data_IF_173580294639
#
_entry.id   IF_173580294639
#
_cell.length_a   1.000
_cell.length_b   1.000
_cell.length_c   1.000
_cell.angle_alpha   90.00
_cell.angle_beta   90.00
_cell.angle_gamma   90.00
#
_symmetry.space_group_name_H-M   'P 1'
#
loop_
_entity.id
_entity.type
_entity.pdbx_description
1 polymer ?
#
# COMPACT_ATOMS: atom_id res chain seq x y z
N UNK A 1 -3.86 -1.42 18.38
CA UNK A 1 -3.79 -1.43 17.18
C UNK A 1 -2.78 -0.46 16.67
N UNK A 2 -2.64 0.48 16.34
CA UNK A 2 -1.81 1.73 15.64
C UNK A 2 -0.47 1.80 16.06
N UNK A 3 -0.55 1.81 17.65
CA UNK A 3 0.68 1.67 18.15
C UNK A 3 1.69 0.29 17.82
N UNK A 4 0.84 -0.77 17.95
CA UNK A 4 1.40 -2.11 18.04
C UNK A 4 2.40 -2.04 16.66
N UNK A 5 1.34 -1.94 15.65
CA UNK A 5 2.05 -1.51 13.67
C UNK A 5 2.59 -0.50 14.04
N UNK A 6 2.87 0.78 14.97
CA UNK A 6 4.69 1.53 14.98
C UNK A 6 5.35 0.57 15.54
N UNK A 7 5.42 0.27 16.67
CA UNK A 7 6.06 -0.81 17.52
C UNK A 7 7.05 -2.04 16.24
N UNK A 8 6.19 -2.39 15.69
CA UNK A 8 6.61 -3.73 14.34
C UNK A 8 7.12 -2.89 13.79
N UNK A 9 6.94 -1.70 13.20
CA UNK A 9 7.54 -0.77 11.71
C UNK A 9 8.69 -0.70 11.87
N UNK A 10 8.67 0.14 13.32
CA UNK A 10 9.96 0.71 13.79
C UNK A 10 11.12 -0.77 14.15
N UNK A 11 10.66 -1.75 14.41
CA UNK A 11 11.63 -2.50 14.66
C UNK A 11 11.80 -3.46 12.98
N UNK A 12 10.89 -3.33 12.50
CA UNK A 12 11.32 -3.71 10.74
C UNK A 12 12.47 -2.87 9.94
N UNK A 13 12.29 -1.18 10.45
CA UNK A 13 12.97 -0.71 9.73
C UNK A 13 14.40 -0.48 10.49
N UNK A 14 14.45 -0.61 11.89
CA UNK A 14 16.06 -1.42 12.71
C UNK A 14 16.89 -2.47 11.82
N UNK A 15 15.58 -3.38 11.30
CA UNK A 15 16.44 -4.80 10.64
C UNK A 15 16.57 -4.47 9.23
N UNK A 16 15.67 -4.11 8.41
CA UNK A 16 16.23 -3.68 7.37
C UNK A 16 17.22 -2.54 6.89
N UNK A 17 17.41 -1.87 7.50
CA UNK A 17 18.77 -0.73 7.30
C UNK A 17 18.25 0.08 6.44
N UNK A 18 19.44 0.75 5.70
CA UNK A 18 19.25 2.07 4.73
C UNK A 18 18.74 1.65 3.23
N UNK A 19 19.08 0.11 3.07
CA UNK A 19 18.74 -0.29 1.88
C UNK A 19 17.21 -0.89 1.60
N UNK A 20 16.36 -1.09 2.70
CA UNK A 20 14.87 -2.01 2.44
C UNK A 20 13.97 -0.91 2.54
N UNK A 21 14.44 0.27 3.28
CA UNK A 21 13.18 1.17 2.90
C UNK A 21 12.87 1.27 1.56
N UNK A 22 11.86 0.59 1.04
CA UNK A 22 10.96 1.13 0.09
C UNK A 22 9.97 2.79 -0.30
N UNK A 23 10.79 3.22 -0.90
CA UNK A 23 10.43 4.73 -0.90
C UNK A 23 9.94 4.87 -1.65
N UNK A 24 8.68 5.56 -2.01
CA UNK A 24 8.01 6.50 -3.25
C UNK A 24 9.40 7.30 -4.04
N UNK A 25 8.80 7.46 -5.41
CA UNK A 25 9.08 8.24 -5.98
C UNK A 25 10.14 9.97 -5.34
N UNK A 26 9.24 10.23 -4.56
CA UNK A 26 9.52 11.64 -3.68
C UNK A 26 10.63 11.49 -2.68
N UNK A 27 10.98 9.95 -2.25
CA UNK A 27 12.08 9.35 -1.24
C UNK A 27 11.49 9.30 0.00
N UNK A 28 10.02 9.14 0.39
CA UNK A 28 9.25 9.08 1.56
C UNK A 28 8.84 7.50 1.45
N UNK A 29 9.15 7.04 2.79
CA UNK A 29 8.09 5.77 3.12
C UNK A 29 6.71 5.51 3.08
N UNK A 30 5.81 4.90 2.56
CA UNK A 30 4.72 4.80 2.29
C UNK A 30 3.83 3.62 2.72
N UNK A 31 3.35 3.23 4.00
CA UNK A 31 2.09 2.46 4.33
C UNK A 31 1.21 1.94 3.46
N UNK A 32 1.35 0.58 2.72
CA UNK A 32 -0.02 0.17 2.03
C UNK A 32 -0.65 -0.82 3.20
N UNK A 33 -1.80 -0.46 3.05
CA UNK A 33 -2.89 -1.33 4.10
C UNK A 33 -3.87 -1.95 3.08
N UNK A 34 -4.58 -3.34 3.63
CA UNK A 34 -5.08 -4.15 2.88
C UNK A 34 -6.33 -4.46 4.20
N UNK A 35 -7.36 -5.06 3.68
CA UNK A 35 -8.51 -6.16 4.61
C UNK A 35 -9.18 -4.85 5.08
N UNK A 36 -10.67 -5.58 5.45
CA UNK A 36 -11.54 -5.29 5.90
C UNK A 36 -11.39 -4.52 7.07
N UNK A 37 -11.17 -4.05 8.16
CA UNK A 37 -10.23 -3.57 9.08
C UNK A 37 -9.69 -2.02 8.67
N UNK A 38 -9.49 -1.98 7.33
CA UNK A 38 -8.77 -0.79 6.49
C UNK A 38 -10.11 0.07 6.56
N UNK A 39 -11.29 -0.41 5.77
CA UNK A 39 -12.34 0.54 5.57
C UNK A 39 -12.78 1.25 6.45
N UNK A 40 -12.34 1.63 7.94
CA UNK A 40 -12.68 2.05 8.45
C UNK A 40 -11.69 3.48 8.44
N UNK A 41 -11.74 5.25 8.41
CA UNK A 41 -10.63 5.89 7.80
C UNK A 41 -10.53 6.86 9.38
N UNK A 42 -10.90 6.50 10.72
CA UNK A 42 -10.09 6.60 11.59
C UNK A 42 -8.60 6.16 12.10
N UNK A 43 -8.72 4.88 11.82
CA UNK A 43 -7.43 4.42 12.72
C UNK A 43 -6.31 4.37 11.51
N UNK A 44 -6.78 4.87 10.20
CA UNK A 44 -6.16 5.41 8.97
C UNK A 44 -5.44 6.39 9.11
N UNK A 45 -6.07 7.31 9.15
CA UNK A 45 -5.70 8.73 9.49
C UNK A 45 -4.79 8.89 11.12
N UNK A 46 -5.60 8.21 12.35
CA UNK A 46 -4.45 7.79 13.17
C UNK A 46 -3.15 7.25 13.14
N UNK A 47 -3.34 6.01 12.30
CA UNK A 47 -2.10 5.25 12.09
C UNK A 47 -0.94 6.34 11.13
N UNK A 48 -1.45 7.31 10.08
CA UNK A 48 -0.87 7.99 9.49
C UNK A 48 -0.42 9.15 10.20
N UNK A 49 -0.45 9.98 11.16
CA UNK A 49 -0.65 10.22 12.01
C UNK A 49 0.65 9.70 13.10
N UNK A 50 0.85 8.90 13.00
CA UNK A 50 1.42 8.27 14.32
C UNK A 50 3.06 7.84 13.53
N UNK A 51 2.89 7.36 12.49
CA UNK A 51 3.95 6.79 11.00
C UNK A 51 4.59 8.26 10.72
N UNK A 52 4.24 9.37 10.93
CA UNK A 52 4.77 10.47 10.16
C UNK A 52 4.62 10.26 8.53
N UNK A 53 3.63 9.19 7.63
CA UNK A 53 3.99 8.88 6.42
C UNK A 53 2.96 8.62 5.60
N UNK A 54 2.62 8.37 4.68
CA UNK A 54 1.08 8.58 3.77
C UNK A 54 0.66 6.90 3.94
N UNK A 55 -0.61 7.01 4.16
CA UNK A 55 -1.42 5.60 4.41
C UNK A 55 -2.29 4.97 3.47
N UNK A 56 -1.95 3.99 2.17
CA UNK A 56 -2.51 4.12 1.50
C UNK A 56 -2.97 2.82 1.14
N UNK A 57 -4.61 3.34 1.16
CA UNK A 57 -5.42 1.81 0.67
C UNK A 57 -6.06 1.53 -0.83
N UNK A 58 -6.22 0.68 -1.36
CA UNK A 58 -6.41 0.11 -2.56
C UNK A 58 -8.08 0.30 -2.56
N UNK A 59 -8.23 1.08 -3.54
CA UNK A 59 -10.11 0.68 -3.80
C UNK A 59 -10.84 -0.62 -3.51
N UNK A 60 -10.28 -1.41 -3.86
CA UNK A 60 -10.71 -2.97 -3.72
C UNK A 60 -10.02 -3.64 -2.34
N UNK A 61 -10.51 -3.59 -0.75
CA UNK A 61 -10.05 -3.94 0.00
C UNK A 61 -9.21 -5.73 -0.01
N UNK A 62 -9.47 -6.26 -1.15
CA UNK A 62 -9.62 -8.05 -1.44
C UNK A 62 -8.05 -7.77 -2.13
N UNK A 63 -7.22 -7.30 -1.79
CA UNK A 63 -5.70 -7.24 -2.41
C UNK A 63 -5.17 -8.79 -2.59
N UNK A 64 -5.65 -9.49 -1.64
CA UNK A 64 -4.85 -10.53 -1.63
C UNK A 64 -5.62 -12.17 -2.34
N UNK A 65 -6.28 -12.14 -2.13
CA UNK A 65 -7.25 -12.48 -3.69
C UNK A 65 -6.59 -12.18 -5.47
N UNK A 66 -6.25 -11.04 -5.27
CA UNK A 66 -6.07 -10.47 -6.69
C UNK A 66 -4.20 -10.77 -6.61
N UNK A 67 -3.81 -10.68 -5.20
CA UNK A 67 -2.09 -10.94 -5.47
C UNK A 67 -2.31 -12.70 -5.71
N UNK A 68 -2.96 -13.29 -5.57
CA UNK A 68 -3.01 -15.11 -5.84
C UNK A 68 -3.20 -15.60 -7.23
N UNK A 69 -4.19 -14.47 -7.79
CA UNK A 69 -4.81 -14.21 -9.32
C UNK A 69 -3.62 -14.07 -10.26
N UNK A 70 -2.47 -13.10 -9.76
CA UNK A 70 -1.67 -12.30 -10.52
C UNK A 70 -0.44 -13.34 -10.52
N UNK A 71 0.10 -14.05 -9.26
CA UNK A 71 1.42 -14.89 -9.46
C UNK A 71 0.48 -16.50 -9.77
N UNK A 72 -0.74 -16.92 -10.24
CA UNK A 72 -1.13 -17.96 -11.31
C UNK A 72 -1.16 -17.41 -12.19
N UNK A 73 -1.80 -15.90 -13.02
CA UNK A 73 -1.75 -15.54 -13.97
C UNK A 73 -0.10 -15.63 -14.79
N UNK A 74 1.39 -15.39 -14.15
CA UNK A 74 2.36 -15.64 -14.32
C UNK A 74 2.87 -17.26 -14.23
N UNK A 75 2.51 -17.50 -13.75
CA UNK A 75 2.76 -19.32 -13.65
C UNK A 75 1.81 -19.88 -15.05
N UNK A 76 1.00 -19.17 -15.43
CA UNK A 76 -0.23 -20.05 -16.25
C UNK A 76 0.22 -19.70 -17.91
N UNK A 77 0.38 -18.41 -18.04
CA UNK A 77 0.61 -17.82 -18.94
C UNK A 77 1.44 -17.01 -19.62
N UNK A 78 2.74 -16.69 -19.86
CA UNK A 78 3.39 -15.18 -20.48
C UNK A 78 2.81 -14.26 -21.54
N UNK A 79 1.25 -15.24 -22.33
CA UNK A 79 1.18 -14.48 -23.40
C UNK A 79 -0.66 -13.55 -23.42
N UNK A 80 0.11 -12.41 -22.10
CA UNK A 80 -0.40 -11.28 -22.20
C UNK A 80 0.56 -10.17 -22.46
N UNK A 81 0.31 -9.67 -23.77
CA UNK A 81 1.04 -8.83 -24.90
C UNK A 81 1.58 -7.67 -23.92
N UNK A 82 2.77 -6.64 -23.90
CA UNK A 82 3.19 -5.80 -22.98
C UNK A 82 2.40 -4.48 -22.95
N UNK A 83 1.63 -4.30 -23.98
CA UNK A 83 0.53 -3.58 -23.83
C UNK A 83 -0.88 -3.64 -23.33
N UNK A 84 -1.18 -4.51 -23.25
CA UNK A 84 -2.03 -5.50 -22.12
C UNK A 84 -2.13 -5.14 -20.75
N UNK A 85 -0.62 -5.85 -20.29
CA UNK A 85 -0.24 -5.16 -19.17
C UNK A 85 0.12 -4.33 -18.94
N UNK A 86 0.32 -3.31 -19.43
CA UNK A 86 0.31 -1.99 -18.94
C UNK A 86 -0.62 -1.53 -18.68
N UNK A 87 -1.85 -1.79 -19.87
CA UNK A 87 -3.42 -1.31 -19.34
C UNK A 87 -3.80 -1.81 -18.40
N UNK A 88 -3.47 -3.49 -18.11
CA UNK A 88 -4.13 -3.71 -16.35
C UNK A 88 -3.37 -3.26 -15.71
N UNK A 89 -1.76 -2.92 -15.35
CA UNK A 89 -1.09 -1.90 -14.41
C UNK A 89 -0.84 -0.72 -14.08
N UNK A 90 -2.00 0.52 -15.15
CA UNK A 90 -2.37 1.26 -14.77
C UNK A 90 -3.64 1.50 -14.43
N UNK A 91 -4.48 0.24 -15.03
CA UNK A 91 -5.90 0.40 -14.44
C UNK A 91 -5.99 0.40 -12.72
N UNK A 92 -4.95 -0.42 -12.38
CA UNK A 92 -4.59 -0.82 -10.93
C UNK A 92 -4.17 0.81 -10.13
N UNK A 93 -2.66 1.05 -10.50
CA UNK A 93 -2.42 2.35 -10.57
C UNK A 93 -3.81 3.47 -10.56
N UNK A 94 -4.84 3.67 -10.85
CA UNK A 94 -5.57 4.13 -11.13
C UNK A 94 -6.85 3.95 -9.66
N UNK A 95 -6.57 2.65 -9.88
CA UNK A 95 -7.66 1.97 -8.33
C UNK A 95 -6.65 2.58 -6.84
N UNK A 96 -5.95 2.67 -6.97
CA UNK A 96 -4.90 3.02 -5.72
C UNK A 96 -5.11 4.27 -5.16
N UNK A 97 -6.10 5.31 -5.50
CA UNK A 97 -6.55 6.65 -5.00
C UNK A 97 -7.84 6.62 -3.66
N UNK A 98 -6.65 6.28 -2.58
CA UNK A 98 -6.81 7.42 -1.58
C UNK A 98 -5.60 7.30 -0.46
N UNK A 99 -5.06 8.88 -0.96
CA UNK A 99 -3.53 9.05 0.16
C UNK A 99 -4.38 9.14 1.79
N UNK A 100 -4.08 8.86 2.84
CA UNK A 100 -4.27 10.14 3.88
C UNK A 100 -3.27 10.20 4.12
N UNK A 101 -2.69 11.80 3.96
CA UNK A 101 -1.67 12.49 4.17
C UNK A 101 -2.03 13.90 5.87
N UNK A 102 -1.20 14.14 6.25
CA UNK A 102 -1.13 14.86 7.50
C UNK A 102 -1.77 16.20 7.12
N UNK A 103 -1.77 16.37 6.33
CA UNK A 103 -3.16 17.55 5.22
C UNK A 103 -4.42 17.64 5.30
N UNK A 104 -4.81 16.27 5.10
CA UNK A 104 -6.13 15.93 5.15
C UNK A 104 -7.25 16.49 6.73
N UNK A 105 -6.29 16.80 7.47
CA UNK A 105 -7.40 17.65 8.24
C UNK A 105 -7.74 19.29 8.33
N UNK A 106 -7.63 19.92 7.49
CA UNK A 106 -8.16 20.85 7.25
C UNK A 106 -9.40 20.83 7.19
N UNK A 107 -10.50 21.21 7.96
CA UNK A 107 -12.22 21.39 7.85
C UNK A 107 -12.94 21.66 6.54
#
# INVERSE_FOLDING_TARGET
MCFQVKDVLDSMHKDAGEKGEVRNDEGEFVLRVDGGATVNNFPMQLQADLIGSPVVRPADIETTAIGAAYAAGLAVDPILDEESRNKKVASWCKAIERTFDLADLSL
#
